data_IF_733057480768
#
_entry.id   IF_733057480768
#
_cell.length_a   1.000
_cell.length_b   1.000
_cell.length_c   1.000
_cell.angle_alpha   90.00
_cell.angle_beta   90.00
_cell.angle_gamma   90.00
#
_symmetry.space_group_name_H-M   'P 1'
#
loop_
_entity.id
_entity.type
_entity.pdbx_description
1 polymer ?
#
# COMPACT_ATOMS: atom_id res chain seq x y z
N UNK A 1 -3.60 -9.85 -9.13
CA UNK A 1 -2.81 -10.32 -7.98
C UNK A 1 -2.98 -8.98 -7.21
N UNK A 2 -3.21 -8.94 -5.78
CA UNK A 2 -3.59 -8.02 -4.98
C UNK A 2 -2.24 -8.06 -4.08
N UNK A 3 -1.27 -6.55 -4.27
CA UNK A 3 -0.05 -6.32 -3.03
C UNK A 3 -0.67 -6.18 -1.54
N UNK A 4 -0.69 -6.76 -0.63
CA UNK A 4 -0.51 -5.65 0.30
C UNK A 4 0.90 -5.56 1.16
N UNK A 5 0.88 -4.64 1.68
CA UNK A 5 1.88 -4.35 2.47
C UNK A 5 2.11 -3.50 3.60
N UNK A 6 2.90 -3.93 4.79
CA UNK A 6 2.47 -3.02 6.22
C UNK A 6 4.12 -2.90 6.62
N UNK A 7 3.87 -1.56 6.68
CA UNK A 7 5.15 -0.66 7.96
C UNK A 7 5.04 0.19 9.00
N UNK A 8 5.99 0.42 9.54
CA UNK A 8 5.49 1.44 11.04
C UNK A 8 5.67 2.89 10.14
N UNK A 9 5.83 3.23 9.04
CA UNK A 9 6.00 4.41 8.21
C UNK A 9 5.92 4.17 6.60
N UNK A 10 4.56 5.15 6.52
CA UNK A 10 4.40 4.87 4.90
C UNK A 10 6.05 5.15 3.65
N UNK A 11 6.62 5.98 4.26
CA UNK A 11 7.84 6.70 3.68
C UNK A 11 8.70 4.89 3.30
N UNK A 12 8.74 4.14 4.14
CA UNK A 12 9.21 2.22 3.84
C UNK A 12 8.41 2.21 2.48
N UNK A 13 7.40 2.13 2.46
CA UNK A 13 5.67 1.69 2.16
C UNK A 13 6.45 2.06 0.13
N UNK A 14 6.43 3.59 0.03
CA UNK A 14 6.96 4.31 -1.05
C UNK A 14 8.14 3.83 -1.59
N UNK A 15 9.27 3.85 -0.82
CA UNK A 15 10.61 3.25 -1.11
C UNK A 15 10.67 1.74 -1.64
N UNK A 16 9.79 0.57 -0.72
CA UNK A 16 9.78 -0.26 -1.73
C UNK A 16 9.16 -0.40 -2.88
N UNK A 17 8.01 0.90 -3.14
CA UNK A 17 7.29 0.37 -5.04
C UNK A 17 8.04 0.89 -5.25
N UNK A 18 8.98 2.16 -5.17
CA UNK A 18 10.20 2.76 -5.76
C UNK A 18 11.21 1.55 -6.54
N UNK A 19 11.60 1.06 -5.69
CA UNK A 19 12.27 -0.14 -6.18
C UNK A 19 11.72 -1.48 -7.05
N UNK A 20 10.64 -1.59 -6.56
CA UNK A 20 9.91 -2.19 -7.59
C UNK A 20 9.45 -2.35 -8.63
N UNK A 21 9.24 -1.12 -9.19
CA UNK A 21 9.43 -0.27 -10.25
C UNK A 21 10.40 -0.52 -10.62
N UNK A 22 11.72 -0.26 -10.27
CA UNK A 22 13.07 -0.49 -11.19
C UNK A 22 13.07 -1.97 -11.19
N UNK A 23 11.96 -2.71 -11.16
CA UNK A 23 12.92 -4.57 -11.60
C UNK A 23 12.56 -4.16 -12.84
N UNK A 24 12.73 -5.46 -13.45
CA UNK A 24 12.40 -6.39 -14.95
C UNK A 24 11.00 -6.82 -14.04
N UNK A 25 10.53 -7.33 -13.41
CA UNK A 25 9.18 -7.84 -13.39
C UNK A 25 8.12 -7.08 -13.36
N UNK A 26 8.22 -5.30 -13.52
CA UNK A 26 7.46 -4.04 -14.12
C UNK A 26 6.66 -4.54 -15.33
N UNK A 27 7.69 -5.32 -16.01
CA UNK A 27 7.37 -5.51 -17.69
C UNK A 27 5.88 -6.29 -18.06
N UNK A 28 5.75 -7.54 -16.30
CA UNK A 28 4.89 -8.20 -16.36
C UNK A 28 3.75 -7.87 -15.38
N UNK A 29 3.39 -6.16 -14.93
CA UNK A 29 2.55 -5.85 -14.26
C UNK A 29 1.47 -4.86 -14.89
N UNK A 30 0.08 -5.63 -15.69
CA UNK A 30 -0.92 -4.84 -16.16
C UNK A 30 -1.46 -4.07 -16.13
N UNK A 31 -2.33 -3.52 -14.32
CA UNK A 31 -3.03 -2.85 -13.51
C UNK A 31 -2.11 -2.71 -12.15
N UNK A 32 -1.37 -1.44 -11.74
CA UNK A 32 -1.13 -1.12 -10.72
C UNK A 32 -1.79 -0.01 -9.57
N UNK A 33 -2.66 0.41 -10.07
CA UNK A 33 -3.43 1.32 -9.83
C UNK A 33 -5.11 1.18 -9.72
N UNK A 34 -6.01 1.38 -8.23
CA UNK A 34 -5.29 2.54 -7.63
C UNK A 34 -4.29 2.30 -6.52
N UNK A 35 -3.55 3.16 -5.80
CA UNK A 35 -2.67 3.06 -4.57
C UNK A 35 -3.73 2.95 -3.37
N UNK A 36 -4.13 2.05 -2.43
CA UNK A 36 -4.73 2.74 -1.48
C UNK A 36 -3.96 2.58 -0.29
N UNK A 37 -3.98 3.42 0.47
CA UNK A 37 -3.46 3.59 1.65
C UNK A 37 -4.29 3.63 3.02
N UNK A 38 -3.37 3.15 4.05
CA UNK A 38 -4.42 3.24 5.51
C UNK A 38 -3.61 3.46 6.76
N UNK A 39 -3.90 3.68 8.10
CA UNK A 39 -3.85 3.45 9.11
C UNK A 39 -4.17 2.21 9.43
N UNK A 40 -3.33 1.47 10.32
CA UNK A 40 -4.20 0.60 11.28
C UNK A 40 -4.78 1.18 12.41
N UNK A 41 -6.00 0.90 12.69
CA UNK A 41 -6.96 1.18 13.43
C UNK A 41 -7.54 -0.03 14.09
N UNK A 42 -7.84 0.19 15.46
CA UNK A 42 -9.13 -0.63 16.04
C UNK A 42 -10.58 -0.36 15.20
N UNK A 43 -11.39 -1.50 15.20
CA UNK A 43 -12.39 -1.69 14.52
C UNK A 43 -13.34 -0.38 15.18
N UNK A 44 -13.41 -0.10 16.13
CA UNK A 44 -14.47 1.08 17.30
C UNK A 44 -13.99 2.12 16.90
N UNK A 45 -12.48 2.28 16.65
CA UNK A 45 -11.50 3.88 16.45
C UNK A 45 -12.37 4.23 14.97
N UNK A 46 -12.08 2.84 13.74
CA UNK A 46 -12.62 3.34 12.62
C UNK A 46 -13.68 3.45 12.12
N UNK A 47 -14.58 3.09 12.92
CA UNK A 47 -16.14 3.49 13.39
C UNK A 47 -16.42 4.54 13.61
N UNK A 48 -15.98 5.33 14.94
CA UNK A 48 -15.96 6.52 15.35
C UNK A 48 -15.62 7.05 14.19
N UNK A 49 -14.66 7.06 13.21
CA UNK A 49 -14.49 8.16 12.27
C UNK A 49 -15.47 8.76 11.37
N UNK A 50 -16.60 7.56 11.15
CA UNK A 50 -17.24 7.67 10.02
C UNK A 50 -18.67 8.37 10.35
N UNK A 51 -18.45 8.95 11.72
CA UNK A 51 -20.24 9.24 12.19
C UNK A 51 -19.53 10.59 13.08
#
# INVERSE_FOLDING_TARGET
WILTFEADSLDRIVELIRRLRATEARRYTALEVPFITGIRKELHEAIGDLF
#
